data_IF_087872798725
#
_entry.id   IF_087872798725
#
_cell.length_a   1.000
_cell.length_b   1.000
_cell.length_c   1.000
_cell.angle_alpha   90.00
_cell.angle_beta   90.00
_cell.angle_gamma   90.00
#
_symmetry.space_group_name_H-M   'P 1'
#
loop_
_entity.id
_entity.type
_entity.pdbx_description
1 polymer ?
#
# COMPACT_ATOMS: atom_id res chain seq x y z
N UNK A 1 15.55 -12.57 -2.97
CA UNK A 1 15.88 -11.84 -3.89
C UNK A 1 15.33 -12.18 -4.73
N UNK A 2 13.73 -11.28 -5.34
CA UNK A 2 12.63 -11.68 -6.38
C UNK A 2 12.59 -10.22 -7.10
N UNK A 3 13.66 -9.97 -7.65
CA UNK A 3 13.48 -8.87 -8.96
C UNK A 3 13.12 -9.43 -9.80
N UNK A 4 11.46 -8.59 -10.65
CA UNK A 4 11.35 -8.95 -11.73
C UNK A 4 10.16 -9.63 -11.05
N UNK A 5 9.35 -9.57 -9.87
CA UNK A 5 7.84 -9.61 -9.54
C UNK A 5 7.22 -8.47 -9.75
N UNK A 6 5.77 -8.64 -10.18
CA UNK A 6 4.85 -7.59 -10.51
C UNK A 6 3.80 -7.38 -9.35
N UNK A 7 3.67 -7.13 -8.13
CA UNK A 7 2.42 -6.74 -7.50
C UNK A 7 1.58 -5.66 -8.30
N UNK A 8 0.29 -6.10 -7.95
CA UNK A 8 -0.58 -5.44 -8.45
C UNK A 8 -2.06 -4.79 -7.59
N UNK A 9 -1.85 -3.54 -7.25
CA UNK A 9 -2.91 -2.84 -6.63
C UNK A 9 -3.96 -2.75 -7.73
N UNK A 10 -5.44 -3.44 -7.05
CA UNK A 10 -6.99 -3.37 -7.44
C UNK A 10 -7.66 -2.73 -6.70
N UNK A 11 -8.37 -2.34 -7.23
CA UNK A 11 -10.16 -1.52 -6.37
C UNK A 11 -11.00 -2.68 -7.22
N UNK A 12 -11.73 -3.60 -6.74
CA UNK A 12 -13.10 -4.51 -7.59
C UNK A 12 -12.32 -5.17 -8.70
N UNK A 13 -12.83 -4.67 -9.92
CA UNK A 13 -12.19 -5.23 -11.03
C UNK A 13 -10.83 -4.48 -11.94
N UNK A 14 -11.03 -2.88 -11.13
CA UNK A 14 -9.90 -2.23 -11.76
C UNK A 14 -8.40 -2.47 -11.31
N UNK A 15 -7.42 -2.36 -12.51
CA UNK A 15 -5.84 -2.12 -11.83
C UNK A 15 -5.85 -0.70 -11.19
N UNK A 16 -5.10 -0.20 -10.43
CA UNK A 16 -5.13 0.86 -9.93
C UNK A 16 -3.56 1.04 -10.38
N UNK A 17 -2.65 0.12 -10.42
CA UNK A 17 -1.33 0.08 -11.08
C UNK A 17 -0.34 -0.89 -10.16
N UNK A 18 0.92 -1.04 -10.73
CA UNK A 18 1.62 -2.22 -10.75
C UNK A 18 3.17 -1.53 -9.65
N UNK A 19 3.50 -2.55 -8.85
CA UNK A 19 4.77 -2.69 -8.68
C UNK A 19 5.96 -3.62 -8.86
N UNK A 20 6.58 -3.08 -9.86
CA UNK A 20 7.87 -3.96 -10.04
C UNK A 20 9.30 -3.54 -8.79
N UNK A 21 9.23 -5.35 -8.22
CA UNK A 21 10.49 -4.71 -7.27
C UNK A 21 11.53 -5.23 -7.91
N UNK A 22 12.38 -3.85 -7.15
CA UNK A 22 13.70 -3.35 -7.67
C UNK A 22 14.06 -3.78 -6.25
N UNK A 23 14.02 -3.77 -4.97
CA UNK A 23 14.93 -4.31 -4.02
C UNK A 23 14.07 -4.39 -2.84
N UNK A 24 14.84 -3.94 -1.67
CA UNK A 24 14.17 -4.40 -0.09
C UNK A 24 14.61 -5.44 0.77
N UNK A 25 14.74 -5.22 1.98
CA UNK A 25 14.77 -6.82 2.67
C UNK A 25 13.41 -6.66 3.40
N UNK A 26 13.31 -8.05 3.66
CA UNK A 26 11.92 -8.61 4.63
C UNK A 26 12.06 -7.75 6.14
N UNK A 27 10.94 -6.94 6.43
CA UNK A 27 9.70 -7.34 5.94
C UNK A 27 9.24 -5.71 5.09
N UNK A 28 10.16 -5.30 4.37
CA UNK A 28 9.53 -4.00 3.22
C UNK A 28 10.35 -4.45 1.88
N UNK A 29 9.67 -4.55 0.86
CA UNK A 29 9.89 -4.43 -0.24
C UNK A 29 10.06 -3.20 -0.61
N UNK A 30 10.59 -2.89 -2.00
CA UNK A 30 10.80 -1.93 -2.85
C UNK A 30 10.73 -2.26 -4.05
N UNK A 31 10.05 -1.28 -5.15
CA UNK A 31 9.88 -0.91 -6.68
C UNK A 31 9.47 -0.28 -7.02
N UNK A 32 9.08 -0.19 -8.40
CA UNK A 32 8.77 0.71 -9.14
C UNK A 32 7.24 0.84 -9.53
N UNK A 33 7.10 1.89 -9.31
CA UNK A 33 5.57 2.02 -8.96
C UNK A 33 5.11 2.34 -10.50
N UNK A 34 3.79 1.82 -11.12
CA UNK A 34 3.16 2.64 -12.60
C UNK A 34 2.17 2.13 -12.44
N UNK A 35 1.34 3.76 -12.14
CA UNK A 35 -0.16 3.96 -11.59
C UNK A 35 -0.94 3.83 -13.40
N UNK A 36 -1.92 2.99 -13.15
CA UNK A 36 -3.04 3.42 -14.39
C UNK A 36 -3.94 5.06 -13.68
N UNK A 37 -5.00 4.69 -14.75
CA UNK A 37 -6.12 6.23 -14.82
C UNK A 37 -6.70 5.99 -13.81
N UNK A 38 -6.43 4.98 -13.40
CA UNK A 38 -7.55 4.58 -11.99
C UNK A 38 -7.33 4.83 -10.97
N UNK A 39 -5.84 4.73 -10.81
CA UNK A 39 -5.60 5.35 -9.86
C UNK A 39 -5.51 6.85 -9.46
N UNK A 40 -6.16 7.35 -9.87
CA UNK A 40 -6.27 9.03 -9.47
C UNK A 40 -7.42 9.31 -8.92
N UNK A 41 -8.66 8.59 -8.73
CA UNK A 41 -9.97 8.30 -7.66
C UNK A 41 -9.31 8.19 -6.26
N UNK A 42 -8.28 7.79 -6.63
CA UNK A 42 -7.42 7.13 -4.53
C UNK A 42 -5.84 7.70 -4.26
N UNK A 43 -5.27 8.65 -5.61
CA UNK A 43 -4.27 9.15 -5.23
C UNK A 43 -4.31 9.98 -4.04
N UNK A 44 -5.00 10.79 -3.60
CA UNK A 44 -5.15 11.39 -2.44
C UNK A 44 -5.24 10.95 -1.43
N UNK A 45 -5.87 9.39 -1.14
CA UNK A 45 -5.47 8.87 0.15
C UNK A 45 -4.22 8.55 0.40
N UNK A 46 -3.28 8.28 -0.70
CA UNK A 46 -1.88 7.61 -0.49
C UNK A 46 -1.36 8.69 -0.47
N UNK A 47 -0.97 9.96 -1.15
CA UNK A 47 -0.51 11.58 -0.58
C UNK A 47 -0.80 11.39 0.74
N UNK A 48 -2.18 11.79 1.63
CA UNK A 48 -2.45 12.09 2.60
C UNK A 48 -1.98 10.65 3.87
N UNK A 49 -1.67 9.44 3.41
CA UNK A 49 -1.16 8.34 4.10
C UNK A 49 0.41 8.95 4.50
N UNK A 50 0.95 8.80 3.15
CA UNK A 50 2.38 9.72 3.06
C UNK A 50 3.08 10.43 3.60
N UNK A 51 2.31 11.76 3.60
CA UNK A 51 1.94 13.05 4.45
C UNK A 51 2.80 12.63 5.60
N UNK A 52 1.60 11.90 6.25
CA UNK A 52 1.34 11.61 7.63
C UNK A 52 2.81 10.77 8.14
N UNK A 53 3.31 9.96 7.48
CA UNK A 53 4.53 8.75 7.62
C UNK A 53 5.70 10.33 7.60
N UNK A 54 6.08 10.90 6.84
CA UNK A 54 7.12 11.53 6.57
C UNK A 54 7.17 12.65 7.35
N UNK A 55 6.09 12.99 8.06
CA UNK A 55 5.86 14.41 9.12
C UNK A 55 6.81 14.16 10.36
N UNK A 56 7.43 15.46 10.71
CA UNK A 56 7.98 15.24 11.88
C UNK A 56 7.64 14.76 13.28
N UNK A 57 6.14 14.65 13.06
CA UNK A 57 5.29 14.10 14.16
C UNK A 57 4.76 13.00 13.95
N UNK A 58 5.33 12.14 13.34
CA UNK A 58 4.21 10.52 13.23
C UNK A 58 3.78 9.96 14.38
N UNK A 59 4.84 10.24 15.41
CA UNK A 59 4.37 9.99 16.72
C UNK A 59 3.24 9.98 17.60
N UNK A 60 2.87 11.50 17.22
CA UNK A 60 1.86 12.36 17.56
C UNK A 60 0.47 11.95 16.57
N UNK A 61 0.54 11.41 15.21
CA UNK A 61 -0.19 11.08 14.32
C UNK A 61 -0.56 10.04 14.23
N UNK A 62 0.32 9.23 14.84
CA UNK A 62 -0.09 7.54 14.69
C UNK A 62 -1.80 7.46 14.31
N UNK A 63 -2.69 7.86 14.66
CA UNK A 63 -4.42 7.47 15.07
C UNK A 63 -4.85 8.32 13.70
N UNK A 64 -4.30 9.08 13.06
CA UNK A 64 -4.41 10.45 11.95
C UNK A 64 -3.85 9.36 10.70
N UNK A 65 -2.95 8.35 10.64
CA UNK A 65 -2.47 7.86 10.09
C UNK A 65 -3.31 6.47 9.50
N UNK A 66 -3.29 5.75 11.02
CA UNK A 66 -4.58 4.93 11.14
C UNK A 66 -5.71 4.51 10.48
N UNK A 67 -6.35 5.98 10.77
CA UNK A 67 -7.41 6.81 9.93
C UNK A 67 -7.54 6.26 8.27
N UNK A 68 -6.25 7.49 7.81
CA UNK A 68 -6.01 7.39 6.49
C UNK A 68 -6.09 6.34 5.92
N UNK A 69 -5.35 5.45 6.96
CA UNK A 69 -4.91 3.82 5.99
C UNK A 69 -6.12 3.07 5.75
N UNK A 70 -7.53 3.01 6.46
CA UNK A 70 -8.48 2.84 6.93
C UNK A 70 -9.46 3.07 5.85
N UNK A 71 -9.06 4.27 5.06
CA UNK A 71 -10.04 5.01 4.60
C UNK A 71 -9.59 4.54 2.93
N UNK A 72 -8.48 4.00 2.93
CA UNK A 72 -7.85 3.18 1.49
C UNK A 72 -8.36 1.92 1.48
N UNK A 73 -8.42 1.08 2.69
CA UNK A 73 -9.10 -0.15 2.87
C UNK A 73 -10.86 0.18 2.35
N UNK A 74 -11.69 1.02 2.71
CA UNK A 74 -12.86 1.44 2.23
C UNK A 74 -13.48 1.42 1.57
N UNK A 75 -12.04 1.93 0.71
CA UNK A 75 -12.61 2.41 -0.98
C UNK A 75 -12.53 0.83 -1.73
N UNK A 76 -11.94 -0.18 -1.14
CA UNK A 76 -12.07 -1.27 -1.68
C UNK A 76 -10.63 -2.12 -2.55
N UNK A 77 -9.71 -1.03 -1.65
CA UNK A 77 -8.07 -0.91 -2.69
C UNK A 77 -7.61 -2.74 -1.76
N UNK A 78 -7.16 -3.37 -2.76
CA UNK A 78 -6.14 -4.50 -2.47
C UNK A 78 -5.07 -4.83 -3.17
N UNK A 79 -4.59 -5.17 -2.65
CA UNK A 79 -2.94 -5.67 -3.21
C UNK A 79 -2.75 -6.83 -3.53
N UNK A 80 -2.10 -7.73 -4.36
CA UNK A 80 -2.03 -8.65 -5.31
C UNK A 80 -0.86 -9.24 -5.44
N UNK A 81 -0.50 -10.48 -4.63
CA UNK A 81 0.56 -11.51 -5.08
C UNK A 81 0.81 -11.27 -6.77
N UNK A 82 2.34 -11.71 -7.45
CA UNK A 82 2.47 -11.62 -8.71
C UNK A 82 1.30 -13.04 -9.28
N UNK A 83 0.90 -14.11 -8.54
CA UNK A 83 0.04 -15.07 -8.72
C UNK A 83 -1.10 -14.94 -8.78
N UNK A 84 -1.75 -13.32 -8.25
CA UNK A 84 -3.19 -12.84 -8.64
C UNK A 84 -4.02 -12.98 -7.05
N UNK A 85 -3.26 -13.48 -6.46
CA UNK A 85 -4.11 -13.64 -4.99
C UNK A 85 -3.95 -12.44 -4.15
N UNK A 86 -4.96 -11.97 -3.73
CA UNK A 86 -4.91 -10.69 -2.63
C UNK A 86 -4.46 -10.98 -1.48
N UNK A 87 -3.23 -10.40 -0.76
CA UNK A 87 -2.82 -10.47 0.69
C UNK A 87 -3.71 -10.00 1.46
N UNK A 88 -4.17 -10.94 2.75
CA UNK A 88 -5.07 -10.32 3.86
C UNK A 88 -4.74 -8.88 4.47
N UNK A 89 -3.61 -8.43 4.15
CA UNK A 89 -3.29 -7.02 4.53
C UNK A 89 -1.89 -6.82 4.24
N UNK A 90 -2.03 -5.48 4.21
CA UNK A 90 -1.16 -5.00 3.69
C UNK A 90 -0.87 -3.39 4.38
N UNK A 91 0.52 -3.21 4.21
CA UNK A 91 0.80 -1.72 4.05
C UNK A 91 1.90 -1.13 3.05
N UNK A 92 1.33 -0.07 2.09
CA UNK A 92 1.80 0.43 0.99
C UNK A 92 2.46 2.23 1.12
N UNK A 93 3.20 2.72 0.81
CA UNK A 93 3.51 3.79 0.60
C UNK A 93 4.12 4.12 -1.10
N UNK A 94 3.23 5.30 -1.78
CA UNK A 94 3.64 5.39 -2.86
C UNK A 94 4.70 6.79 -2.68
N UNK A 95 5.76 7.20 -3.35
CA UNK A 95 5.99 8.49 -3.92
C UNK A 95 6.32 8.91 -5.15
N UNK A 96 6.05 9.46 -6.25
CA UNK A 96 6.14 9.72 -7.21
C UNK A 96 5.82 8.24 -7.71
N UNK A 97 6.80 7.77 -8.58
CA UNK A 97 7.83 6.01 -9.04
C UNK A 97 8.16 4.99 -8.81
N UNK A 98 8.04 5.59 -7.31
CA UNK A 98 8.37 4.55 -6.50
C UNK A 98 7.39 4.11 -5.19
N UNK A 99 7.64 2.83 -4.91
CA UNK A 99 6.94 2.24 -3.94
C UNK A 99 7.52 1.40 -2.83
N UNK A 100 6.76 1.31 -2.01
CA UNK A 100 7.73 0.48 -0.70
C UNK A 100 6.39 -0.51 0.01
N UNK A 101 5.90 -1.44 0.35
CA UNK A 101 5.43 -2.27 0.73
C UNK A 101 5.64 -3.45 1.23
N UNK A 102 4.96 -4.08 2.81
CA UNK A 102 4.51 -4.89 3.21
C UNK A 102 3.22 -5.63 3.45
N UNK A 103 3.13 -6.89 3.68
CA UNK A 103 2.22 -7.28 3.70
C UNK A 103 1.96 -8.42 5.03
N UNK A 104 1.00 -8.58 5.43
CA UNK A 104 0.63 -10.13 6.65
C UNK A 104 0.08 -11.13 5.93
N UNK A 105 0.26 -12.51 6.09
CA UNK A 105 -0.90 -13.33 6.44
C UNK A 105 -1.99 -13.72 6.87
N UNK A 106 -2.09 -12.70 8.15
CA UNK A 106 -3.13 -12.67 8.95
C UNK A 106 -3.53 -11.22 8.43
N UNK A 107 -4.84 -10.90 8.61
CA UNK A 107 -5.90 -9.76 8.63
C UNK A 107 -5.55 -9.26 10.10
N UNK A 108 -5.36 -7.93 9.80
CA UNK A 108 -5.17 -7.23 11.33
C UNK A 108 -6.93 -7.12 11.84
N UNK A 109 -7.25 -7.59 13.07
CA UNK A 109 -8.16 -7.05 13.36
C UNK A 109 -9.38 -6.05 13.26
N UNK A 110 -8.94 -5.26 12.51
CA UNK A 110 -9.61 -3.96 12.53
C UNK A 110 -9.31 -3.61 10.64
N UNK A 111 -8.75 -5.11 10.14
CA UNK A 111 -8.75 -4.73 8.43
C UNK A 111 -8.40 -3.10 7.59
N UNK A 112 -6.68 -2.92 8.06
CA UNK A 112 -5.79 -1.84 7.86
C UNK A 112 -5.13 -1.27 8.81
N UNK A 113 -4.53 -1.53 9.67
CA UNK A 113 -3.75 -1.69 10.60
C UNK A 113 -3.96 -2.61 12.07
N UNK A 114 -2.99 -2.62 12.78
CA UNK A 114 -3.12 -3.26 14.17
C UNK A 114 -2.78 -2.36 15.04
N UNK A 115 -3.98 -3.15 16.18
CA UNK A 115 -4.08 -1.96 17.84
C UNK A 115 -2.68 -2.08 18.22
N UNK A 116 -2.00 -0.52 18.38
CA UNK A 116 -1.22 0.08 18.84
C UNK A 116 -1.15 -0.71 20.48
#
# INVERSE_FOLDING_TARGET
MTSGETWTLRRDREVLGTIEIRGGDFPWLSGEWVPTVWFDDVRALFERELELVEGPEFDGKIDDWEDAYREIWRQGVRLHRPEGTAVPEFLLHIRGDEAWFRWSDEAFESGGVADS
#
